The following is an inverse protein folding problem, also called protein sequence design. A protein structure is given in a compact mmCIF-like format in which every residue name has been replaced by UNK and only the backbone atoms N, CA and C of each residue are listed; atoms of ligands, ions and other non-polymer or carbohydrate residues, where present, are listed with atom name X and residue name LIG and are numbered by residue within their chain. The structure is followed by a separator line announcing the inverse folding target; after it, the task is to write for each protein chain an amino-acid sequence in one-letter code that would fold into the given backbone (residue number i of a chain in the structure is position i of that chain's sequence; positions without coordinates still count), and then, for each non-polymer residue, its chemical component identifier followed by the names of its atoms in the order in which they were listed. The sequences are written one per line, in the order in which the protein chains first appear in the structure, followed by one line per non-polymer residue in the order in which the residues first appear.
data_IF_744159359915
#
_entry.id   IF_744159359915
#
_cell.length_a   1.000
_cell.length_b   1.000
_cell.length_c   1.000
_cell.angle_alpha   90.00
_cell.angle_beta   90.00
_cell.angle_gamma   90.00
#
_symmetry.space_group_name_H-M   'P 1'
#
loop_
_entity.id
_entity.type
_entity.pdbx_description
1 polymer ?
#
# COMPACT_ATOMS: atom_id res chain seq x y z
N UNK A 1 8.33 -9.49 -21.73
CA UNK A 1 9.24 -9.29 -20.50
C UNK A 1 10.39 -7.84 -21.29
N UNK A 2 9.83 -6.42 -21.34
CA UNK A 2 10.84 -5.65 -21.93
C UNK A 2 11.32 -4.87 -20.72
N UNK A 3 10.71 -5.15 -19.13
CA UNK A 3 10.93 -3.74 -18.39
C UNK A 3 11.85 -4.31 -17.23
N UNK A 4 13.28 -3.61 -16.96
CA UNK A 4 14.15 -3.70 -16.20
C UNK A 4 13.29 -3.67 -14.71
N UNK A 5 12.22 -3.16 -14.55
CA UNK A 5 11.48 -3.09 -13.04
C UNK A 5 11.17 -4.28 -12.73
N UNK A 6 11.11 -4.38 -11.09
CA UNK A 6 10.73 -5.33 -10.90
C UNK A 6 9.18 -4.98 -10.99
N UNK A 7 8.21 -6.14 -11.01
CA UNK A 7 7.36 -6.11 -11.46
C UNK A 7 6.28 -7.06 -10.09
N UNK A 8 5.25 -6.66 -9.57
CA UNK A 8 4.76 -7.52 -8.78
C UNK A 8 3.23 -7.54 -8.65
N UNK A 9 2.27 -8.24 -9.41
CA UNK A 9 1.32 -8.38 -9.68
C UNK A 9 0.14 -8.55 -8.49
N UNK A 10 -0.86 -7.66 -8.92
CA UNK A 10 -1.91 -8.26 -7.61
C UNK A 10 -3.29 -7.86 -8.60
N UNK A 11 -4.38 -8.59 -8.14
CA UNK A 11 -5.72 -9.09 -8.93
C UNK A 11 -6.60 -7.62 -7.92
N UNK A 12 -6.99 -6.72 -8.38
CA UNK A 12 -7.87 -5.91 -8.27
C UNK A 12 -9.58 -5.79 -8.34
N UNK A 13 -9.98 -7.21 -8.70
CA UNK A 13 -11.32 -7.42 -8.56
C UNK A 13 -12.28 -6.80 -7.68
N UNK A 14 -12.07 -6.83 -6.37
CA UNK A 14 -12.78 -6.50 -5.65
C UNK A 14 -12.46 -5.10 -4.86
N UNK A 15 -12.54 -3.79 -5.68
CA UNK A 15 -12.65 -2.21 -6.01
C UNK A 15 -13.93 -1.74 -6.27
N UNK A 16 -14.61 -2.43 -6.87
CA UNK A 16 -15.71 -1.62 -7.09
C UNK A 16 -16.58 -2.76 -7.76
N UNK A 17 -18.45 -3.17 -7.28
CA UNK A 17 -18.90 -3.69 -7.93
C UNK A 17 -19.56 -3.42 -9.39
N UNK A 18 -19.73 -4.27 -10.38
CA UNK A 18 -20.07 -3.91 -11.97
C UNK A 18 -21.14 -3.91 -11.66
N UNK A 19 -21.19 -2.56 -12.80
CA UNK A 19 -22.84 -2.45 -12.98
C UNK A 19 -23.44 -3.35 -13.49
N UNK A 20 -24.62 -3.21 -12.71
CA UNK A 20 -25.98 -4.37 -13.13
C UNK A 20 -26.13 -5.64 -12.37
N UNK A 21 -25.04 -5.43 -11.62
CA UNK A 21 -25.23 -6.78 -10.37
C UNK A 21 -25.19 -6.08 -8.84
N UNK A 22 -25.89 -6.68 -8.12
CA UNK A 22 -25.98 -6.87 -6.84
C UNK A 22 -24.64 -7.25 -5.94
N UNK A 23 -23.89 -7.02 -4.83
CA UNK A 23 -22.95 -7.10 -4.18
C UNK A 23 -22.92 -9.06 -3.92
N UNK A 24 -23.76 -9.01 -3.62
CA UNK A 24 -23.66 -10.50 -3.41
C UNK A 24 -22.90 -11.42 -4.92
N UNK A 25 -24.13 -11.22 -5.40
CA UNK A 25 -23.36 -11.52 -7.08
C UNK A 25 -22.33 -11.67 -7.38
N UNK A 26 -21.39 -10.09 -7.02
CA UNK A 26 -20.52 -9.68 -7.85
C UNK A 26 -19.09 -10.43 -6.74
N UNK A 27 -19.57 -10.50 -5.25
CA UNK A 27 -18.82 -11.77 -4.66
C UNK A 27 -18.30 -12.78 -5.05
N UNK A 28 -19.56 -13.68 -5.42
CA UNK A 28 -19.81 -15.10 -5.78
C UNK A 28 -18.69 -14.91 -7.19
N UNK A 29 -19.04 -13.97 -8.08
CA UNK A 29 -17.96 -13.98 -9.31
C UNK A 29 -16.67 -13.70 -9.37
N UNK A 30 -16.01 -12.92 -7.85
CA UNK A 30 -15.02 -12.89 -7.24
C UNK A 30 -14.39 -14.04 -7.12
N UNK A 31 -15.49 -14.93 -5.97
CA UNK A 31 -14.50 -16.19 -5.67
C UNK A 31 -14.76 -17.05 -6.07
N UNK A 32 -16.18 -17.27 -7.43
CA UNK A 32 -15.71 -18.63 -7.71
C UNK A 32 -15.57 -18.79 -9.24
N UNK A 33 -15.08 -17.94 -10.19
CA UNK A 33 -14.82 -17.59 -11.64
C UNK A 33 -13.54 -16.40 -11.17
N UNK A 34 -13.61 -15.26 -11.06
CA UNK A 34 -12.19 -14.35 -11.21
C UNK A 34 -11.05 -15.30 -10.33
N UNK A 35 -10.93 -15.51 -9.24
CA UNK A 35 -9.86 -15.67 -8.15
C UNK A 35 -9.53 -16.98 -8.69
N UNK A 36 -10.52 -18.28 -8.90
CA UNK A 36 -9.52 -19.16 -9.71
C UNK A 36 -8.79 -19.16 -11.29
N UNK A 37 -9.59 -18.67 -12.33
CA UNK A 37 -8.85 -18.08 -13.13
C UNK A 37 -7.51 -17.39 -12.88
N UNK A 38 -7.69 -16.69 -12.09
CA UNK A 38 -6.28 -15.64 -12.12
C UNK A 38 -5.19 -16.44 -11.31
N UNK A 39 -5.62 -17.65 -10.80
CA UNK A 39 -4.87 -18.52 -10.01
C UNK A 39 -4.04 -19.33 -10.45
N UNK A 40 -5.30 -20.14 -11.35
CA UNK A 40 -4.83 -21.12 -12.39
C UNK A 40 -3.88 -20.57 -13.23
N UNK A 41 -4.11 -19.27 -14.07
CA UNK A 41 -3.01 -18.81 -14.62
C UNK A 41 -1.79 -17.93 -14.11
N UNK A 42 -1.53 -18.48 -12.83
CA UNK A 42 -0.83 -17.30 -12.05
C UNK A 42 -0.49 -15.69 -12.41
N UNK A 43 -1.29 -15.45 -12.73
CA UNK A 43 -1.04 -14.06 -13.21
C UNK A 43 -1.21 -13.14 -12.06
N UNK A 44 -1.37 -13.28 -10.93
CA UNK A 44 -0.92 -11.98 -9.81
C UNK A 44 -0.83 -12.79 -8.25
N UNK A 45 0.69 -12.26 -7.49
CA UNK A 45 1.06 -12.63 -6.74
C UNK A 45 0.35 -12.33 -5.30
N UNK A 46 -0.50 -11.33 -5.56
CA UNK A 46 -1.63 -11.09 -4.48
C UNK A 46 -2.97 -10.50 -4.88
N UNK A 47 -3.56 -10.54 -3.89
CA UNK A 47 -4.93 -10.41 -3.63
C UNK A 47 -5.48 -8.74 -3.23
N UNK A 48 -5.68 -8.12 -3.98
CA UNK A 48 -6.17 -6.65 -3.08
C UNK A 48 -7.79 -6.40 -2.73
N UNK A 49 -8.36 -6.01 -1.73
CA UNK A 49 -9.93 -5.60 -1.38
C UNK A 49 -9.82 -4.17 -0.93
N UNK A 50 -11.11 -3.60 -1.69
CA UNK A 50 -11.32 -2.05 -0.73
C UNK A 50 -12.35 -2.14 -0.11
N UNK A 51 -11.36 -2.50 1.24
CA UNK A 51 -12.46 -3.08 2.11
C UNK A 51 -13.28 -1.69 3.01
N UNK A 52 -13.99 -0.62 2.75
CA UNK A 52 -14.10 0.41 2.86
C UNK A 52 -16.13 0.71 3.03
N UNK A 53 -16.65 1.51 3.34
CA UNK A 53 -17.92 1.96 3.70
C UNK A 53 -18.27 2.28 2.63
N UNK A 54 -19.01 1.60 1.66
CA UNK A 54 -20.04 1.43 0.16
C UNK A 54 -19.49 0.80 -0.78
N UNK A 55 -17.85 0.18 -0.35
CA UNK A 55 -17.90 -1.12 -1.09
C UNK A 55 -17.56 -2.15 -0.53
N UNK A 56 -16.68 -3.05 -0.55
CA UNK A 56 -16.50 -4.25 0.40
C UNK A 56 -16.69 -4.21 2.10
N UNK A 57 -17.22 -4.89 2.40
CA UNK A 57 -17.40 -5.17 3.68
C UNK A 57 -16.09 -6.10 4.86
N UNK A 58 -15.73 -6.02 6.40
CA UNK A 58 -15.39 -7.01 6.58
C UNK A 58 -14.94 -8.90 6.17
N UNK A 59 -16.45 -8.90 6.35
CA UNK A 59 -16.95 -9.79 6.20
C UNK A 59 -16.92 -10.54 4.83
N UNK A 60 -17.13 -9.90 3.77
CA UNK A 60 -17.05 -9.89 2.33
C UNK A 60 -15.48 -10.16 1.87
N UNK A 61 -14.68 -8.84 2.58
CA UNK A 61 -13.13 -9.28 2.37
C UNK A 61 -12.81 -10.15 2.87
N UNK A 62 -13.07 -10.92 4.32
CA UNK A 62 -12.37 -12.24 4.84
C UNK A 62 -13.00 -13.41 3.82
N UNK A 63 -14.19 -13.10 3.05
CA UNK A 63 -14.14 -14.43 2.23
C UNK A 63 -13.75 -14.53 0.99
N UNK A 64 -13.09 -13.16 -0.01
CA UNK A 64 -12.60 -13.05 -0.81
C UNK A 64 -10.84 -13.50 -0.32
N UNK A 65 -10.39 -13.04 0.66
CA UNK A 65 -9.11 -13.62 0.81
C UNK A 65 -8.46 -15.02 1.42
N UNK A 66 -9.40 -15.65 1.72
CA UNK A 66 -9.67 -16.79 1.89
C UNK A 66 -9.36 -17.67 1.01
N UNK A 67 -10.47 -17.27 -0.13
CA UNK A 67 -10.02 -17.79 -1.63
C UNK A 67 -8.93 -17.83 -2.39
N UNK A 68 -8.90 -16.35 -1.97
CA UNK A 68 -7.33 -16.37 -2.84
C UNK A 68 -6.03 -16.86 -2.14
N UNK A 69 -6.17 -16.94 -0.89
CA UNK A 69 -5.63 -17.71 -0.12
C UNK A 69 -5.18 -19.21 -0.75
N UNK A 70 -6.52 -20.08 -0.93
CA UNK A 70 -6.16 -21.29 -1.65
C UNK A 70 -5.61 -21.59 -2.84
N UNK A 71 -4.98 -20.44 -3.46
CA UNK A 71 -4.31 -19.83 -4.93
C UNK A 71 -3.21 -20.09 -4.98
N UNK A 72 -2.44 -19.31 -3.39
CA UNK A 72 -1.12 -18.75 -2.94
C UNK A 72 -0.95 -17.06 -2.72
N UNK A 73 -2.30 -16.61 -3.12
CA UNK A 73 -2.42 -14.97 -3.57
C UNK A 73 -2.34 -14.71 -1.97
N UNK A 74 -1.00 -13.54 -1.53
CA UNK A 74 -1.26 -12.45 -0.60
C UNK A 74 -1.79 -11.78 -0.61
N UNK A 75 -2.86 -11.55 1.05
CA UNK A 75 -3.86 -10.34 0.96
C UNK A 75 -2.81 -9.19 1.07
N UNK A 76 -3.45 -8.34 0.57
CA UNK A 76 -3.24 -6.70 1.06
C UNK A 76 -4.96 -6.03 0.66
N UNK A 77 -5.25 -4.49 1.30
CA UNK A 77 -6.19 -3.94 1.48
C UNK A 77 -5.84 -2.70 1.63
N UNK A 78 -6.80 -1.94 0.39
CA UNK A 78 -7.38 -0.46 0.49
C UNK A 78 -8.64 -0.31 1.70
N UNK A 79 -7.88 0.40 2.82
CA UNK A 79 -8.56 0.37 4.24
C UNK A 79 -8.88 2.00 4.97
N UNK A 80 -9.68 1.98 5.89
CA UNK A 80 -9.92 3.89 6.14
C UNK A 80 -9.48 4.42 5.45
N UNK A 81 -9.74 4.75 4.11
CA UNK A 81 -9.67 5.63 3.12
C UNK A 81 -10.75 6.87 3.34
N UNK A 82 -11.68 5.91 3.44
CA UNK A 82 -12.95 7.13 3.48
C UNK A 82 -13.57 7.24 5.11
N UNK A 83 -13.95 6.05 5.51
CA UNK A 83 -14.00 6.04 7.11
C UNK A 83 -12.94 4.51 7.53
N UNK A 84 -12.85 4.84 9.00
CA UNK A 84 -12.84 3.27 9.89
C UNK A 84 -13.80 2.40 9.48
N UNK A 85 -13.21 1.29 9.14
CA UNK A 85 -14.34 0.15 8.47
C UNK A 85 -14.19 -1.18 8.97
N UNK A 86 -13.25 -1.65 9.24
CA UNK A 86 -13.33 -2.68 10.17
C UNK A 86 -11.70 -3.34 9.07
N UNK A 87 -10.91 -2.45 7.81
CA UNK A 87 -10.23 -2.91 7.39
C UNK A 87 -9.41 -3.38 7.54
N UNK A 88 -8.55 -2.73 8.81
CA UNK A 88 -7.54 -2.81 9.56
C UNK A 88 -7.78 -3.98 9.87
N UNK A 89 -8.29 -4.41 10.88
CA UNK A 89 -9.03 -5.77 11.63
C UNK A 89 -8.83 -6.69 10.45
N UNK A 90 -9.82 -6.67 9.84
CA UNK A 90 -9.58 -8.34 9.11
C UNK A 90 -8.15 -8.37 8.50
N UNK A 91 -7.57 -6.59 8.13
CA UNK A 91 -6.27 -7.11 7.24
C UNK A 91 -5.41 -8.25 8.03
N UNK A 92 -5.10 -7.85 9.50
CA UNK A 92 -4.32 -8.25 10.41
C UNK A 92 -4.74 -9.33 10.77
N UNK A 93 -6.49 -9.94 10.72
CA UNK A 93 -6.64 -11.58 10.85
C UNK A 93 -6.34 -12.06 9.91
N UNK A 94 -6.30 -11.50 8.68
CA UNK A 94 -5.54 -12.39 7.63
C UNK A 94 -4.28 -12.67 6.97
N UNK A 95 -3.54 -12.10 7.98
CA UNK A 95 -1.59 -11.66 7.63
C UNK A 95 -1.46 -10.66 6.48
N UNK A 96 -2.01 -9.73 6.10
CA UNK A 96 -2.07 -8.91 4.91
C UNK A 96 -0.57 -8.27 5.16
N UNK A 97 -0.25 -8.76 3.52
CA UNK A 97 1.10 -7.69 3.79
C UNK A 97 1.27 -6.47 3.70
N UNK A 98 0.31 -5.93 3.38
CA UNK A 98 0.29 -3.79 3.78
C UNK A 98 -1.20 -3.86 3.82
N UNK A 99 -1.68 -2.73 4.98
CA UNK A 99 -3.02 -2.08 4.54
C UNK A 99 -2.88 -0.68 4.23
N UNK A 100 -3.38 -0.69 2.96
CA UNK A 100 -3.14 0.93 2.51
C UNK A 100 -3.60 1.92 2.30
N UNK A 101 -3.46 3.22 2.41
CA UNK A 101 -4.86 4.41 2.83
C UNK A 101 -4.45 5.05 4.22
N UNK A 102 -5.32 4.62 5.26
CA UNK A 102 -5.19 4.86 6.04
C UNK A 102 -5.75 6.32 6.70
N UNK A 103 -6.24 7.10 5.83
CA UNK A 103 -6.92 8.72 6.08
C UNK A 103 -7.59 8.82 7.12
N UNK A 104 -8.49 7.79 7.10
CA UNK A 104 -9.49 7.81 8.66
C UNK A 104 -9.20 6.92 9.81
N UNK A 105 -8.11 6.21 9.85
CA UNK A 105 -7.44 5.24 10.96
C UNK A 105 -7.39 5.76 12.03
N UNK A 106 -8.66 5.11 13.14
CA UNK A 106 -7.96 5.41 14.72
C UNK A 106 -7.37 4.98 15.34
N UNK A 107 -7.01 5.67 16.81
CA UNK A 107 -5.74 4.98 17.12
C UNK A 107 -5.92 4.07 17.78
N UNK A 108 -6.79 3.13 18.22
CA UNK A 108 -6.93 1.55 18.34
C UNK A 108 -6.51 1.22 17.28
N UNK A 109 -7.40 1.30 16.12
CA UNK A 109 -6.01 0.23 15.12
C UNK A 109 -4.52 0.65 14.56
N UNK A 110 -3.69 1.62 15.31
CA UNK A 110 -2.53 1.72 15.56
C UNK A 110 -2.44 0.56 16.66
N UNK A 111 -2.52 0.52 17.16
CA UNK A 111 -2.40 -0.90 18.48
C UNK A 111 -2.18 -2.47 17.82
N UNK A 112 -3.67 -2.05 16.75
CA UNK A 112 -3.42 -3.64 16.36
C UNK A 112 -2.65 -3.96 15.43
N UNK A 113 -1.98 -3.19 14.20
CA UNK A 113 -0.74 -2.94 13.65
C UNK A 113 0.76 -3.27 14.51
N UNK A 114 0.39 -2.53 15.75
CA UNK A 114 1.40 -2.55 16.41
C UNK A 114 2.17 -4.26 16.79
N UNK A 115 0.94 -5.00 16.92
CA UNK A 115 1.00 -6.28 17.40
C UNK A 115 0.80 -7.66 16.35
N UNK A 116 1.20 -6.59 15.29
CA UNK A 116 0.98 -7.18 13.66
C UNK A 116 2.20 -7.38 13.29
N UNK A 117 3.03 -8.49 11.34
CA UNK A 117 3.40 -7.63 10.54
C UNK A 117 2.84 -7.07 9.69
N UNK A 118 1.66 -6.38 9.40
CA UNK A 118 1.17 -6.06 8.43
C UNK A 118 1.94 -4.61 8.40
N UNK A 119 2.36 -4.38 7.07
CA UNK A 119 2.84 -2.72 7.04
C UNK A 119 1.82 -1.58 6.51
N UNK A 120 1.69 -0.39 7.34
CA UNK A 120 0.82 0.45 7.15
C UNK A 120 1.69 1.18 5.73
N UNK A 121 0.46 1.02 5.05
CA UNK A 121 1.41 2.23 4.18
C UNK A 121 0.09 3.21 3.50
N UNK A 122 0.97 4.70 3.62
CA UNK A 122 0.67 5.76 3.60
C UNK A 122 0.05 6.39 1.93
N UNK A 123 -0.95 6.69 1.71
CA UNK A 123 -0.66 7.24 0.33
C UNK A 123 -0.90 8.78 0.09
N UNK A 124 0.14 9.91 0.54
CA UNK A 124 0.29 11.33 0.61
C UNK A 124 -0.03 12.05 -0.80
N UNK A 125 0.52 11.30 -1.72
CA UNK A 125 -0.33 11.85 -2.99
C UNK A 125 -1.75 11.89 -3.29
N UNK A 126 -2.19 10.69 -3.26
CA UNK A 126 -4.05 10.99 -2.84
C UNK A 126 -4.50 11.88 -1.84
N UNK A 127 -4.22 11.78 -0.59
CA UNK A 127 -4.65 13.11 -0.27
C UNK A 127 -4.51 14.41 -0.30
N UNK A 128 -3.53 14.20 -1.47
CA UNK A 128 -2.97 15.85 -1.47
C UNK A 128 -4.26 16.14 -2.85
N UNK A 129 -3.76 15.16 -3.96
CA UNK A 129 -4.90 15.58 -5.32
C UNK A 129 -6.24 15.45 -5.11
N UNK A 130 -6.87 14.87 -4.30
CA UNK A 130 -8.36 15.20 -4.10
C UNK A 130 -8.80 15.86 -2.80
N UNK A 131 -7.54 16.29 -2.42
CA UNK A 131 -7.72 17.31 -1.06
C UNK A 131 -8.27 16.48 0.42
N UNK A 132 -7.93 15.36 0.42
CA UNK A 132 -8.44 14.57 1.53
C UNK A 132 -7.58 14.80 3.02
N UNK A 133 -7.93 14.54 4.01
CA UNK A 133 -7.49 14.35 5.42
C UNK A 133 -5.72 13.48 4.79
N UNK A 134 -4.91 13.85 5.78
CA UNK A 134 -3.75 12.41 5.51
C UNK A 134 -3.86 12.08 6.61
N UNK A 135 -3.16 10.85 6.56
CA UNK A 135 -3.05 9.55 7.14
C UNK A 135 -1.93 9.82 8.32
N UNK A 136 -2.16 9.27 9.47
CA UNK A 136 -1.66 9.52 11.22
C UNK A 136 -0.33 9.02 10.88
N UNK A 137 0.50 8.98 9.67
CA UNK A 137 1.92 8.54 9.63
C UNK A 137 2.78 8.92 10.90
N UNK A 138 2.77 10.27 11.68
CA UNK A 138 3.86 10.36 12.52
C UNK A 138 3.12 9.62 13.83
N UNK A 139 1.77 9.41 13.75
CA UNK A 139 1.46 9.04 15.42
C UNK A 139 1.65 7.47 15.52
N UNK A 140 1.56 6.81 13.88
CA UNK A 140 1.80 5.24 13.81
C UNK A 140 4.03 5.20 14.00
N UNK A 141 4.85 6.14 13.27
CA UNK A 141 6.08 5.67 13.46
C UNK A 141 6.30 6.47 15.44
N UNK A 142 5.48 7.51 16.20
CA UNK A 142 5.98 7.69 17.84
C UNK A 142 5.29 6.42 18.07
N UNK A 143 4.29 5.62 17.93
CA UNK A 143 4.06 4.25 18.19
C UNK A 143 4.86 3.20 18.39
N UNK A 144 6.08 3.28 16.98
CA UNK A 144 6.90 2.20 16.90
C UNK A 144 7.21 1.60 15.74
N UNK A 145 5.94 1.69 15.17
CA UNK A 145 5.92 1.33 13.62
C UNK A 145 6.13 1.35 12.44
N UNK A 146 6.79 0.75 11.97
CA UNK A 146 7.49 0.68 10.07
C UNK A 146 6.22 1.39 9.22
N UNK A 147 6.31 2.21 8.96
CA UNK A 147 5.20 3.42 7.70
C UNK A 147 5.89 2.93 6.47
N UNK A 148 5.16 2.49 5.45
CA UNK A 148 5.40 2.57 4.16
C UNK A 148 5.23 4.05 3.54
N UNK A 149 5.49 4.36 2.25
CA UNK A 149 4.91 5.15 1.39
C UNK A 149 4.88 5.00 0.02
N UNK A 150 3.62 5.35 -0.91
CA UNK A 150 3.67 5.15 -2.07
C UNK A 150 2.85 5.87 -3.04
N UNK A 151 3.07 5.67 -4.51
CA UNK A 151 2.80 6.72 -5.16
C UNK A 151 1.05 6.78 -5.04
N UNK A 152 0.81 5.66 -5.47
CA UNK A 152 -0.76 5.26 -6.00
C UNK A 152 -1.44 5.80 -6.99
N UNK A 153 -0.29 5.20 -8.11
CA UNK A 153 -0.48 6.23 -9.58
C UNK A 153 -1.28 5.54 -10.17
N UNK A 154 -2.69 6.49 -10.43
CA UNK A 154 -3.47 5.95 -11.40
C UNK A 154 -4.04 7.05 -12.04
N UNK A 155 -5.12 7.53 -13.04
CA UNK A 155 -5.58 8.38 -13.62
C UNK A 155 -6.81 8.96 -12.47
N UNK A 156 -7.38 8.39 -11.18
CA UNK A 156 -8.59 8.80 -11.18
C UNK A 156 -8.09 9.40 -9.69
N UNK A 157 -7.06 8.68 -8.61
CA UNK A 157 -7.30 9.84 -7.60
C UNK A 157 -5.44 10.34 -7.69
N UNK A 158 -3.98 9.82 -8.55
CA UNK A 158 -3.19 10.68 -8.31
C UNK A 158 -2.25 10.31 -9.26
N UNK A 159 -2.51 10.94 -10.46
CA UNK A 159 -1.73 11.03 -11.42
C UNK A 159 -0.41 11.51 -12.08
N UNK A 160 0.38 10.77 -10.60
CA UNK A 160 1.85 11.47 -10.39
C UNK A 160 2.42 10.16 -9.24
N UNK A 161 3.57 9.81 -10.36
CA UNK A 161 4.63 8.49 -9.92
C UNK A 161 5.46 8.87 -9.09
N UNK A 162 5.54 10.64 -9.16
CA UNK A 162 7.38 10.80 -8.87
C UNK A 162 7.57 10.76 -7.30
N UNK A 163 7.90 9.74 -6.86
CA UNK A 163 8.42 9.27 -5.82
C UNK A 163 8.78 10.83 -4.40
N UNK A 164 9.65 11.29 -5.25
CA UNK A 164 10.32 12.07 -4.47
C UNK A 164 9.47 13.31 -4.67
N UNK A 165 8.42 13.70 -4.75
CA UNK A 165 7.09 14.12 -4.76
C UNK A 165 6.69 13.55 -3.39
N UNK A 166 6.36 12.56 -3.47
CA UNK A 166 5.91 11.45 -2.58
C UNK A 166 6.38 11.44 -0.82
N UNK A 167 7.65 11.88 -0.68
CA UNK A 167 8.46 11.65 0.19
C UNK A 167 8.43 12.81 0.64
N UNK A 168 8.80 14.22 -0.16
CA UNK A 168 8.66 15.71 0.27
C UNK A 168 6.66 15.91 1.36
N UNK A 169 6.23 14.88 0.55
CA UNK A 169 4.57 15.05 0.61
C UNK A 169 4.69 14.66 2.45
N UNK A 170 5.58 13.54 2.47
CA UNK A 170 5.53 12.38 3.90
C UNK A 170 6.53 13.56 4.94
N UNK A 171 7.40 14.25 4.66
CA UNK A 171 7.92 15.15 5.69
C UNK A 171 7.12 16.46 5.63
N UNK A 172 6.53 16.92 5.02
CA UNK A 172 5.79 18.30 4.77
C UNK A 172 4.26 17.70 5.61
N UNK A 173 3.49 16.88 5.26
CA UNK A 173 2.20 17.02 5.57
C UNK A 173 2.07 15.42 6.42
N UNK A 174 2.92 14.80 6.55
CA UNK A 174 2.87 13.58 7.18
C UNK A 174 3.95 13.61 8.52
N UNK A 175 4.53 14.82 8.66
CA UNK A 175 5.55 15.31 9.47
C UNK A 175 6.60 13.92 9.91
N UNK A 176 7.30 13.09 8.90
CA UNK A 176 7.89 12.21 8.85
C UNK A 176 9.19 12.93 8.95
N UNK A 177 10.38 12.63 9.90
CA UNK A 177 11.44 13.27 9.36
C UNK A 177 12.18 12.90 7.60
N UNK A 178 13.04 13.31 7.45
CA UNK A 178 13.57 12.71 6.07
C UNK A 178 14.32 11.40 6.28
N UNK A 179 14.61 10.99 6.74
CA UNK A 179 15.52 9.51 7.00
C UNK A 179 14.24 8.77 7.12
N UNK A 180 13.39 8.96 7.68
CA UNK A 180 12.06 8.18 8.30
C UNK A 180 11.18 8.53 6.68
N UNK A 181 11.01 9.08 5.72
CA UNK A 181 10.75 9.30 4.75
C UNK A 181 11.82 8.44 3.84
N UNK A 182 12.49 8.55 3.67
CA UNK A 182 13.60 7.67 3.33
C UNK A 182 13.33 6.37 3.13
N UNK A 183 13.19 5.94 4.37
CA UNK A 183 13.46 4.25 4.52
C UNK A 183 11.95 4.05 4.40
N UNK A 184 10.71 4.50 4.52
CA UNK A 184 9.27 4.64 3.88
C UNK A 184 9.28 4.11 2.39
N UNK A 185 9.74 5.07 2.03
CA UNK A 185 9.83 4.94 0.48
C UNK A 185 10.79 3.65 -0.18
N UNK A 186 11.71 3.61 0.43
CA UNK A 186 13.00 2.06 0.37
C UNK A 186 12.55 0.86 0.89
N UNK A 187 13.31 0.76 2.20
CA UNK A 187 13.23 -0.62 2.78
C UNK A 187 11.69 -1.10 3.08
N UNK A 188 10.50 -0.22 3.70
CA UNK A 188 9.46 -0.22 4.48
C UNK A 188 8.78 -0.71 2.71
N UNK A 189 8.63 -0.06 1.84
CA UNK A 189 8.03 0.06 0.86
C UNK A 189 8.65 -1.53 0.11
N UNK A 190 9.65 -2.13 0.02
CA UNK A 190 9.81 -3.43 -0.75
C UNK A 190 9.06 -4.51 0.61
N UNK A 191 9.19 -3.84 1.71
CA UNK A 191 8.49 -4.81 2.54
C UNK A 191 7.23 -5.22 2.25
N UNK A 192 6.03 -3.56 1.71
CA UNK A 192 5.06 -4.11 1.27
C UNK A 192 4.77 -4.69 0.05
N UNK A 193 5.69 -4.93 -0.66
CA UNK A 193 5.69 -5.25 -2.39
C UNK A 193 6.03 -7.12 -2.16
N UNK A 194 6.64 -6.88 -0.68
CA UNK A 194 7.52 -8.55 -0.28
C UNK A 194 8.76 -8.73 -1.17
N UNK A 195 9.61 -8.03 -1.52
CA UNK A 195 10.63 -7.95 -2.10
C UNK A 195 11.85 -7.32 -1.17
N UNK A 196 11.12 -7.21 0.54
CA UNK A 196 12.51 -6.50 1.13
C UNK A 196 14.34 -7.21 1.55
N UNK A 197 13.84 -8.65 1.22
CA UNK A 197 14.96 -9.66 0.71
C UNK A 197 16.13 -9.29 -0.02
N UNK A 198 15.21 -8.71 -1.46
CA UNK A 198 16.13 -8.28 -2.46
C UNK A 198 16.03 -6.94 -2.95
N UNK A 199 15.58 -6.19 -2.53
CA UNK A 199 14.99 -4.83 -2.54
C UNK A 199 15.41 -3.49 -1.46
N UNK A 200 15.07 -2.81 -1.62
CA UNK A 200 15.21 -1.35 -0.73
C UNK A 200 16.27 -1.36 0.44
N UNK A 201 17.33 -1.77 0.01
CA UNK A 201 18.35 -1.46 1.10
C UNK A 201 19.71 -1.36 -0.12
N UNK A 202 20.69 -0.97 0.47
CA UNK A 202 22.06 -1.37 -0.26
C UNK A 202 22.93 -2.26 0.88
N UNK A 203 22.44 -3.64 0.63
CA UNK A 203 23.50 -4.50 1.26
C UNK A 203 24.35 -6.08 0.35
N UNK A 204 24.52 -6.55 1.09
CA UNK A 204 25.18 -7.41 0.50
C UNK A 204 24.10 -8.42 0.11
N UNK A 205 24.59 -9.25 -1.21
CA UNK A 205 23.03 -10.02 -1.98
C UNK A 205 22.03 -9.55 -2.30
N UNK A 206 21.51 -8.26 -1.87
CA UNK A 206 20.84 -7.30 -2.43
C UNK A 206 20.86 -7.11 -4.05
N UNK A 207 19.92 -6.69 -4.80
CA UNK A 207 19.63 -6.57 -6.17
C UNK A 207 20.61 -4.90 -6.20
N UNK A 208 21.70 -4.47 -7.45
CA UNK A 208 21.64 -3.35 -7.32
C UNK A 208 20.72 -1.95 -8.22
N UNK A 209 19.69 -1.92 -7.36
CA UNK A 209 19.11 -1.00 -7.80
C UNK A 209 18.67 0.04 -6.70
N UNK A 210 19.58 1.17 -7.19
CA UNK A 210 20.09 2.30 -6.36
C UNK A 210 19.75 3.40 -7.83
N UNK A 211 20.31 5.07 -7.63
CA UNK A 211 20.45 5.36 -7.85
C UNK A 211 21.32 6.53 -7.28
N UNK A 212 22.43 7.01 -7.99
CA UNK A 212 23.27 8.29 -7.73
C UNK A 212 23.05 9.81 -8.06
N UNK A 213 22.78 10.53 -7.22
CA UNK A 213 22.61 11.79 -6.89
C UNK A 213 23.82 13.01 -7.50
N UNK A 214 24.02 14.39 -7.95
CA UNK A 214 24.87 15.32 -7.48
C UNK A 214 25.13 15.45 -5.89
N UNK A 215 26.57 16.05 -5.80
CA UNK A 215 26.73 16.19 -4.47
C UNK A 215 25.87 17.08 -3.79
N UNK A 216 25.11 16.64 -3.05
CA UNK A 216 24.09 17.12 -2.27
C UNK A 216 24.33 17.62 -0.78
N UNK A 217 23.83 18.31 0.18
CA UNK A 217 24.62 18.96 1.38
C UNK A 217 24.06 17.61 2.40
N UNK A 218 23.07 16.91 2.25
CA UNK A 218 22.79 16.31 3.34
C UNK A 218 21.63 15.11 2.67
N UNK A 219 20.97 14.05 3.14
CA UNK A 219 19.89 13.27 3.26
C UNK A 219 18.46 14.50 2.78
N UNK A 220 18.73 15.25 4.09
CA UNK A 220 17.36 16.24 4.32
C UNK A 220 16.96 17.31 2.78
N UNK A 221 17.77 17.34 2.39
CA UNK A 221 18.06 17.62 0.58
C UNK A 221 17.06 17.25 -0.82
N UNK A 222 17.05 15.33 -0.35
CA UNK A 222 16.31 15.14 -1.21
C UNK A 222 14.70 15.43 -0.94
N UNK A 223 14.28 15.56 0.04
CA UNK A 223 12.66 16.03 0.39
C UNK A 223 12.52 17.52 -0.02
N UNK A 224 13.79 18.07 0.13
CA UNK A 224 13.71 20.18 0.08
C UNK A 224 13.31 20.31 -1.38
N UNK A 225 14.46 19.52 -2.08
CA UNK A 225 14.19 19.50 -3.46
C UNK A 225 13.32 18.81 -4.86
N UNK A 226 12.01 18.68 -4.30
CA UNK A 226 11.08 17.50 -4.87
C UNK A 226 10.60 18.25 -5.89
N UNK A 227 10.93 19.69 -6.79
CA UNK A 227 10.62 19.70 -8.20
C UNK A 227 12.47 19.79 -9.30
N UNK A 228 13.27 19.31 -8.51
CA UNK A 228 14.34 19.80 -9.16
C UNK A 228 14.90 18.70 -9.51
N UNK A 229 15.65 18.22 -10.07
CA UNK A 229 16.67 16.75 -10.31
C UNK A 229 18.00 16.93 -9.18
N UNK A 230 18.17 15.91 -8.59
CA UNK A 230 19.38 15.95 -7.38
C UNK A 230 20.16 14.57 -7.82
#
# INVERSE_FOLDING_TARGET
ETSKAKIVSTFLGAHAVARGMSQEEYVRLIIDEMIPEVGRQKLADFVDVFCDRGFFTPTETARILEAAATWGMRPKIHADELASSGGVEVGVEHDALSVDHLESMTVEEIEILRNSNTMPTVLPGTSFFLNMPYGKARKMVDAGLSVAVASDYNPGSTPSGDMKFVVSLACIKLRLQPSEALNAATINGAYAMGESANYGSIAKGKVANFFITHPIPSLDFIPYSYTTPI
#
